data_IF_939616482037
#
_entry.id   IF_939616482037
#
_cell.length_a   1.000
_cell.length_b   1.000
_cell.length_c   1.000
_cell.angle_alpha   90.00
_cell.angle_beta   90.00
_cell.angle_gamma   90.00
#
_symmetry.space_group_name_H-M   'P 1'
#
loop_
_entity.id
_entity.type
_entity.pdbx_description
1 polymer ?
#
# COMPACT_ATOMS: atom_id res chain seq x y z
N UNK A 1 5.88 21.98 -7.73
CA UNK A 1 6.30 22.49 -6.38
C UNK A 1 4.90 23.94 -6.21
N UNK A 2 4.21 23.66 -5.93
CA UNK A 2 3.36 24.69 -5.09
C UNK A 2 3.77 26.03 -4.02
N UNK A 3 3.88 27.25 -4.83
CA UNK A 3 4.53 27.95 -3.84
C UNK A 3 3.87 28.74 -3.18
N UNK A 4 2.10 28.18 -2.86
CA UNK A 4 1.60 28.35 -1.82
C UNK A 4 1.66 27.47 -0.68
N UNK A 5 2.53 26.67 -0.69
CA UNK A 5 2.34 25.51 -0.03
C UNK A 5 3.78 24.91 0.59
N UNK A 6 4.97 25.85 0.97
CA UNK A 6 6.12 25.46 0.83
C UNK A 6 6.21 24.42 2.07
N UNK A 7 7.54 23.50 2.29
CA UNK A 7 7.56 22.31 2.88
C UNK A 7 9.02 22.74 2.96
N UNK A 8 9.04 22.57 4.41
CA UNK A 8 10.20 22.63 5.47
C UNK A 8 10.82 22.24 6.32
N UNK A 9 10.55 20.82 5.99
CA UNK A 9 11.25 19.61 6.23
C UNK A 9 12.28 19.08 5.01
N UNK A 10 13.77 18.39 5.07
CA UNK A 10 14.68 17.98 4.36
C UNK A 10 14.58 16.70 4.82
N UNK A 11 15.37 15.56 3.96
CA UNK A 11 15.78 14.86 4.01
C UNK A 11 17.59 14.69 4.70
N UNK A 12 18.23 14.72 5.58
CA UNK A 12 19.18 15.23 5.87
C UNK A 12 19.95 13.79 5.37
N UNK A 13 19.64 12.26 5.40
CA UNK A 13 20.51 11.26 4.88
C UNK A 13 19.75 9.72 5.66
N UNK A 14 20.58 8.91 4.50
CA UNK A 14 19.63 7.43 4.84
C UNK A 14 20.20 6.42 5.48
N UNK A 15 19.55 5.41 6.00
CA UNK A 15 19.97 4.39 6.71
C UNK A 15 19.69 3.03 5.99
N UNK A 16 20.30 2.18 6.05
CA UNK A 16 20.20 0.97 4.99
C UNK A 16 19.75 -0.06 6.30
N UNK A 17 18.87 -1.18 5.90
CA UNK A 17 18.35 -1.72 7.16
C UNK A 17 17.49 -3.42 6.57
N UNK A 18 17.02 -4.38 7.64
CA UNK A 18 16.53 -4.98 6.88
C UNK A 18 14.85 -4.76 7.62
N UNK A 19 13.84 -5.08 7.30
CA UNK A 19 12.49 -5.42 7.32
C UNK A 19 12.42 -6.74 8.30
N UNK A 20 11.79 -6.60 9.65
CA UNK A 20 11.45 -7.75 10.45
C UNK A 20 10.66 -8.12 10.24
N UNK A 21 9.93 -9.49 10.74
CA UNK A 21 8.50 -9.72 10.71
C UNK A 21 7.71 -9.20 11.55
N UNK A 22 8.00 -8.36 12.56
CA UNK A 22 7.32 -7.80 13.68
C UNK A 22 6.88 -6.29 12.08
N UNK A 23 7.79 -5.54 11.86
CA UNK A 23 8.39 -4.26 10.91
C UNK A 23 6.99 -4.68 9.78
N UNK A 24 6.99 -6.00 9.19
CA UNK A 24 6.03 -6.15 8.19
C UNK A 24 4.65 -6.11 8.26
N UNK A 25 4.46 -6.97 9.62
CA UNK A 25 3.43 -7.00 10.32
C UNK A 25 2.90 -5.97 10.90
N UNK A 26 3.00 -5.15 11.51
CA UNK A 26 2.98 -3.35 11.76
C UNK A 26 2.64 -2.43 10.35
N UNK A 27 3.48 -2.77 9.60
CA UNK A 27 3.44 -1.42 8.39
C UNK A 27 2.20 -2.05 7.38
N UNK A 28 1.95 -3.50 7.06
CA UNK A 28 1.00 -4.00 6.22
C UNK A 28 -0.69 -3.57 6.84
N UNK A 29 -1.16 -3.05 5.79
CA UNK A 29 -2.74 -3.04 5.87
C UNK A 29 -3.67 -4.11 5.99
N UNK A 30 -2.96 -5.15 5.45
CA UNK A 30 -3.93 -6.67 4.89
C UNK A 30 -3.00 -8.01 4.72
N UNK A 31 -3.07 -8.83 4.90
CA UNK A 31 -2.57 -10.28 4.55
C UNK A 31 -3.05 -10.74 3.26
N UNK A 32 -1.82 -10.47 1.77
CA UNK A 32 -2.75 -11.30 0.71
C UNK A 32 -2.31 -12.90 1.15
N UNK A 33 -3.91 -13.70 1.07
CA UNK A 33 -3.77 -14.97 1.27
C UNK A 33 -4.85 -15.98 0.09
N UNK A 34 -5.35 -15.28 -0.81
CA UNK A 34 -6.19 -15.55 -2.01
C UNK A 34 -5.21 -15.19 -3.35
N UNK A 35 -4.97 -16.39 -4.32
CA UNK A 35 -4.20 -15.92 -5.29
C UNK A 35 -4.72 -16.03 -6.40
N UNK A 36 -6.51 -15.99 -6.66
CA UNK A 36 -7.50 -15.49 -7.09
C UNK A 36 -7.51 -13.63 -7.19
N UNK A 37 -6.98 -12.98 -8.33
CA UNK A 37 -6.63 -11.69 -8.01
C UNK A 37 -8.30 -10.67 -8.87
N UNK A 38 -8.77 -11.36 -9.51
CA UNK A 38 -9.99 -11.01 -10.09
C UNK A 38 -11.33 -12.02 -10.02
N UNK A 39 -12.28 -11.51 -9.77
CA UNK A 39 -13.32 -12.54 -10.32
C UNK A 39 -14.45 -12.90 -11.64
N UNK A 40 -14.78 -12.87 -11.78
CA UNK A 40 -16.11 -13.52 -13.39
C UNK A 40 -16.15 -11.56 -13.68
N UNK A 41 -16.50 -10.86 -13.22
CA UNK A 41 -16.99 -9.84 -13.89
C UNK A 41 -15.70 -8.59 -13.39
N UNK A 42 -14.49 -8.93 -13.22
CA UNK A 42 -13.37 -7.97 -13.00
C UNK A 42 -13.78 -7.39 -11.70
N UNK A 43 -14.02 -7.93 -10.59
CA UNK A 43 -14.10 -6.97 -9.38
C UNK A 43 -12.85 -7.96 -8.50
N UNK A 44 -12.34 -6.68 -7.83
CA UNK A 44 -11.09 -7.32 -7.09
C UNK A 44 -11.69 -8.57 -5.88
N UNK A 45 -11.19 -9.86 -5.87
CA UNK A 45 -11.49 -10.69 -4.78
C UNK A 45 -11.21 -9.89 -3.37
N UNK A 46 -11.23 -9.98 -2.46
CA UNK A 46 -11.36 -9.59 -1.16
C UNK A 46 -10.35 -10.49 -0.57
N UNK A 47 -9.09 -10.52 0.10
CA UNK A 47 -7.83 -10.90 0.51
C UNK A 47 -6.91 -11.53 -0.77
N UNK A 48 -7.35 -11.00 -2.24
CA UNK A 48 -6.56 -11.19 -2.98
C UNK A 48 -5.31 -9.85 -3.22
N UNK A 49 -4.63 -10.05 -4.10
CA UNK A 49 -3.36 -8.90 -4.52
C UNK A 49 -4.27 -7.40 -4.99
N UNK A 50 -5.45 -7.24 -5.49
CA UNK A 50 -6.19 -6.08 -5.58
C UNK A 50 -6.80 -5.94 -4.33
N UNK A 51 -6.80 -6.30 -3.20
CA UNK A 51 -7.84 -6.04 -2.21
C UNK A 51 -7.76 -4.13 -1.70
N UNK A 52 -9.06 -4.01 -1.48
CA UNK A 52 -9.06 -2.59 -1.17
C UNK A 52 -8.51 -1.59 -0.47
N UNK A 53 -7.95 -2.29 0.86
CA UNK A 53 -7.44 -2.07 1.92
C UNK A 53 -5.86 -1.90 1.45
N UNK A 54 -5.39 -1.93 0.17
CA UNK A 54 -3.87 -1.82 -0.10
C UNK A 54 -4.30 -0.56 -0.58
N UNK A 55 -5.07 0.43 -1.06
CA UNK A 55 -5.30 1.68 -1.91
C UNK A 55 -6.71 1.41 -3.09
N UNK A 56 -7.37 2.54 -3.30
CA UNK A 56 -7.73 2.84 -4.55
C UNK A 56 -7.31 2.08 -5.35
N UNK A 57 -8.95 1.27 -6.26
CA UNK A 57 -8.27 1.05 -7.65
C UNK A 57 -10.05 1.10 -8.64
N UNK A 58 -9.37 1.31 -9.98
CA UNK A 58 -10.47 1.80 -10.73
C UNK A 58 -11.50 2.57 -10.15
N UNK A 59 -12.77 2.46 -9.95
CA UNK A 59 -14.08 3.45 -10.02
C UNK A 59 -14.06 3.14 -8.37
N UNK A 60 -13.18 2.06 -7.86
CA UNK A 60 -13.55 1.67 -6.26
C UNK A 60 -12.93 2.88 -5.36
N UNK A 61 -13.69 3.80 -4.49
CA UNK A 61 -12.85 4.66 -3.94
C UNK A 61 -11.80 3.99 -3.07
#
# INVERSE_FOLDING_TARGET
MNTHQPTSSAINGVEFGFLTTKDIKALSVKRISIPTTFDSINHPVPGGLHDPALGAFLDNP
#
